data_IF_362096244126
#
_entry.id   IF_362096244126
#
_cell.length_a   1.000
_cell.length_b   1.000
_cell.length_c   1.000
_cell.angle_alpha   90.00
_cell.angle_beta   90.00
_cell.angle_gamma   90.00
#
_symmetry.space_group_name_H-M   'P 1'
#
loop_
_entity.id
_entity.type
_entity.pdbx_description
1 polymer ?
#
# COMPACT_ATOMS: atom_id res chain seq x y z
N UNK A 1 -15.79 -7.53 -6.27
CA UNK A 1 -13.99 -6.50 -5.94
C UNK A 1 -14.00 -7.09 -4.83
N UNK A 2 -12.99 -7.70 -4.83
CA UNK A 2 -11.68 -8.68 -3.69
C UNK A 2 -11.62 -7.70 -2.76
N UNK A 3 -12.24 -7.24 -1.87
CA UNK A 3 -12.14 -6.99 -0.58
C UNK A 3 -11.42 -8.03 0.36
N UNK A 4 -10.70 -8.98 -0.17
CA UNK A 4 -9.68 -10.08 0.32
C UNK A 4 -8.52 -9.94 0.86
N UNK A 5 -8.22 -9.45 2.34
CA UNK A 5 -7.11 -9.43 2.74
C UNK A 5 -6.23 -11.24 2.85
N UNK A 6 -5.16 -10.93 2.41
CA UNK A 6 -4.03 -12.18 2.00
C UNK A 6 -3.30 -11.92 3.25
N UNK A 7 -3.61 -12.72 4.31
CA UNK A 7 -2.30 -12.02 5.21
C UNK A 7 -0.88 -12.84 4.65
N UNK A 8 0.35 -12.39 4.86
CA UNK A 8 1.72 -12.10 4.27
C UNK A 8 2.11 -14.15 4.58
N UNK A 9 1.75 -14.21 5.51
CA UNK A 9 2.07 -15.83 5.76
C UNK A 9 1.01 -16.86 4.69
N UNK A 10 0.37 -16.36 4.26
CA UNK A 10 -0.40 -17.71 3.44
C UNK A 10 0.01 -17.12 2.17
N UNK A 11 0.77 -16.24 1.64
CA UNK A 11 1.56 -16.26 0.54
C UNK A 11 2.25 -16.91 -0.34
N UNK A 12 2.82 -17.83 0.30
CA UNK A 12 3.59 -19.06 -0.52
C UNK A 12 2.28 -20.35 -0.97
N UNK A 13 1.72 -20.60 0.09
CA UNK A 13 0.45 -21.52 -0.33
C UNK A 13 -0.28 -21.16 -1.72
N UNK A 14 -1.05 -19.65 -1.43
CA UNK A 14 -1.41 -18.91 -2.93
C UNK A 14 -0.99 -18.74 -3.55
N UNK A 15 0.86 -18.74 -4.04
CA UNK A 15 1.46 -18.91 -4.82
C UNK A 15 1.97 -20.61 -5.79
N UNK A 16 1.60 -21.40 -4.57
CA UNK A 16 1.80 -22.91 -5.07
C UNK A 16 0.34 -23.38 -5.49
N UNK A 17 -0.34 -23.04 -4.99
CA UNK A 17 -1.77 -23.75 -5.34
C UNK A 17 -2.55 -22.86 -6.21
N UNK A 18 -2.16 -21.53 -6.83
CA UNK A 18 -2.95 -20.44 -7.58
C UNK A 18 -4.50 -19.90 -7.20
N UNK A 19 -4.92 -20.33 -5.37
CA UNK A 19 -5.92 -20.41 -4.81
C UNK A 19 -6.04 -19.22 -3.81
N UNK A 20 -6.77 -18.88 -3.87
CA UNK A 20 -7.19 -18.35 -2.40
C UNK A 20 -8.77 -18.23 -2.14
N UNK A 21 -9.20 -19.34 -0.79
CA UNK A 21 -10.50 -19.26 -0.46
C UNK A 21 -10.66 -20.46 -1.27
N UNK A 22 -10.27 -21.43 -2.10
CA UNK A 22 -10.77 -22.24 -3.16
C UNK A 22 -11.18 -21.66 -4.29
N UNK A 23 -11.17 -20.14 -4.86
CA UNK A 23 -11.16 -19.94 -5.86
C UNK A 23 -9.92 -19.40 -6.57
N UNK A 24 -9.92 -19.59 -7.89
CA UNK A 24 -8.36 -19.35 -8.73
C UNK A 24 -8.01 -17.68 -8.34
N UNK A 25 -6.76 -17.57 -8.08
CA UNK A 25 -6.27 -16.14 -7.31
C UNK A 25 -4.75 -16.08 -7.78
N UNK A 26 -4.25 -16.18 -9.36
CA UNK A 26 -3.36 -16.14 -10.05
C UNK A 26 -2.40 -14.62 -9.09
N UNK A 27 -1.16 -14.91 -8.58
CA UNK A 27 -0.93 -13.70 -8.44
C UNK A 27 0.27 -13.25 -9.99
N UNK A 28 0.19 -12.02 -10.07
CA UNK A 28 1.08 -11.56 -11.33
C UNK A 28 1.46 -10.39 -11.29
N UNK A 29 1.44 -9.69 -9.86
CA UNK A 29 2.29 -8.34 -9.35
C UNK A 29 2.27 -8.68 -7.84
N UNK A 30 3.18 -8.40 -7.07
CA UNK A 30 3.35 -8.16 -5.94
C UNK A 30 3.66 -6.41 -6.16
N UNK A 31 2.59 -5.43 -5.54
CA UNK A 31 3.50 -3.66 -5.50
C UNK A 31 3.14 -3.39 -3.55
N UNK A 32 4.38 -3.32 -3.38
CA UNK A 32 4.80 -3.33 -1.87
C UNK A 32 4.83 -1.81 -1.60
N UNK A 33 4.15 -1.17 -0.87
CA UNK A 33 3.99 0.74 -0.46
C UNK A 33 3.95 0.34 1.06
N UNK A 34 5.39 1.43 1.39
CA UNK A 34 5.00 1.74 2.72
C UNK A 34 5.49 0.68 3.79
N UNK A 35 6.07 -0.69 3.37
CA UNK A 35 6.71 -1.66 3.66
C UNK A 35 7.73 -2.40 3.42
N UNK A 36 8.61 -3.25 4.43
CA UNK A 36 9.93 -3.39 4.03
C UNK A 36 9.77 -5.13 4.43
N UNK A 37 8.26 -6.03 3.75
CA UNK A 37 8.35 -7.07 4.33
C UNK A 37 9.85 -8.16 4.11
N UNK A 38 10.99 -8.15 3.54
CA UNK A 38 12.03 -8.81 3.19
C UNK A 38 12.84 -8.32 4.53
N UNK A 39 12.96 -7.06 5.11
CA UNK A 39 13.49 -6.55 6.49
C UNK A 39 12.95 -6.96 7.73
N UNK A 40 11.60 -7.10 7.78
CA UNK A 40 10.36 -6.72 8.57
C UNK A 40 9.80 -8.18 9.03
N UNK A 41 9.79 -8.82 8.03
CA UNK A 41 8.62 -10.21 8.38
C UNK A 41 9.16 -11.62 8.97
N UNK A 42 8.71 -12.31 9.57
CA UNK A 42 9.48 -13.70 10.02
C UNK A 42 9.52 -14.31 8.27
N UNK A 43 10.80 -15.64 9.09
CA UNK A 43 11.13 -16.12 7.92
C UNK A 43 11.64 -15.33 6.50
N UNK A 44 12.66 -14.25 6.59
CA UNK A 44 13.19 -14.10 5.85
C UNK A 44 14.03 -14.60 4.50
N UNK A 45 14.86 -15.62 4.57
CA UNK A 45 15.26 -16.37 3.81
C UNK A 45 14.22 -17.10 3.45
N UNK A 46 13.56 -18.01 3.97
CA UNK A 46 12.13 -18.20 3.07
C UNK A 46 11.34 -17.39 2.40
N UNK A 47 11.30 -16.11 2.12
CA UNK A 47 10.68 -14.96 1.43
C UNK A 47 11.87 -15.04 0.38
N UNK A 48 13.02 -14.27 0.70
CA UNK A 48 13.44 -14.42 -0.38
C UNK A 48 14.20 -15.78 -1.59
N UNK A 49 14.26 -16.60 -1.10
CA UNK A 49 14.45 -18.16 -1.85
C UNK A 49 12.94 -18.65 -2.25
N UNK A 50 12.35 -18.69 -1.49
CA UNK A 50 11.05 -19.57 -1.94
C UNK A 50 9.75 -18.36 -2.24
N UNK A 51 9.42 -17.40 -2.15
CA UNK A 51 8.11 -16.35 -2.24
C UNK A 51 8.71 -15.62 -3.59
N UNK A 52 9.42 -14.62 -3.40
CA UNK A 52 9.63 -13.93 -3.84
C UNK A 52 10.23 -14.56 -6.09
N UNK A 53 11.00 -15.34 -5.75
CA UNK A 53 11.30 -15.73 -7.16
C UNK A 53 10.16 -16.35 -7.84
N UNK A 54 8.45 -16.56 -7.60
CA UNK A 54 7.77 -17.03 -7.78
C UNK A 54 6.60 -15.76 -8.08
N UNK A 55 7.02 -14.29 -8.36
CA UNK A 55 6.02 -13.95 -7.82
C UNK A 55 6.61 -13.13 -9.64
N UNK A 56 5.94 -12.91 -10.75
CA UNK A 56 6.15 -12.80 -12.23
C UNK A 56 6.89 -10.83 -12.28
N UNK A 57 6.25 -10.05 -11.32
CA UNK A 57 6.30 -9.14 -11.06
C UNK A 57 6.50 -7.93 -10.07
N UNK A 58 7.46 -7.54 -9.48
CA UNK A 58 7.75 -7.13 -7.68
C UNK A 58 8.54 -5.57 -8.34
N UNK A 59 7.15 -4.81 -7.64
CA UNK A 59 7.06 -3.23 -7.53
C UNK A 59 6.78 -2.82 -6.17
N UNK A 60 8.63 -1.62 -6.00
CA UNK A 60 8.21 -1.04 -4.78
C UNK A 60 8.68 -0.17 -4.34
N UNK A 61 7.23 0.92 -3.95
CA UNK A 61 7.53 2.28 -3.36
C UNK A 61 8.46 2.23 -2.19
N UNK A 62 9.55 2.51 -2.17
CA UNK A 62 10.09 3.34 -0.72
C UNK A 62 10.60 4.22 -0.45
N UNK A 63 10.63 4.96 0.59
CA UNK A 63 11.39 6.21 1.05
C UNK A 63 13.10 6.15 1.12
N UNK A 64 13.51 4.80 1.26
CA UNK A 64 14.73 4.65 1.00
C UNK A 64 15.44 3.01 0.15
N UNK A 65 16.28 2.75 -0.10
CA UNK A 65 16.74 1.93 -0.68
C UNK A 65 16.58 0.38 0.36
N UNK A 66 15.24 0.12 0.52
CA UNK A 66 15.75 -1.13 1.74
C UNK A 66 16.03 -2.26 0.94
N UNK A 67 16.06 -3.56 2.07
CA UNK A 67 16.27 -4.78 1.80
C UNK A 67 14.83 -5.53 0.57
N UNK A 68 13.80 -5.09 0.86
CA UNK A 68 12.87 -5.20 -0.12
C UNK A 68 12.91 -4.75 -1.43
N UNK A 69 13.65 -3.60 -1.51
CA UNK A 69 13.96 -3.21 -3.26
C UNK A 69 15.23 -3.55 -3.80
N UNK A 70 15.98 -4.58 -2.90
CA UNK A 70 17.01 -5.35 -3.55
C UNK A 70 16.12 -6.41 -4.62
N UNK A 71 15.33 -6.88 -4.31
CA UNK A 71 14.61 -7.85 -4.69
C UNK A 71 13.11 -7.50 -5.69
N UNK A 72 13.29 -6.27 -6.20
CA UNK A 72 12.43 -5.86 -7.04
C UNK A 72 12.71 -5.36 -8.22
N UNK A 73 11.58 -5.69 -9.05
CA UNK A 73 12.04 -5.29 -10.88
C UNK A 73 11.91 -4.25 -10.64
N UNK A 74 11.32 -3.11 -10.40
CA UNK A 74 11.09 -2.07 -10.19
C UNK A 74 11.01 -1.24 -8.99
N UNK A 75 12.25 -0.02 -8.55
CA UNK A 75 11.73 0.94 -7.27
C UNK A 75 11.69 1.90 -7.57
N UNK A 76 10.32 2.71 -7.59
CA UNK A 76 10.05 3.93 -7.45
C UNK A 76 10.46 4.71 -6.01
N UNK A 77 11.09 5.62 -6.07
CA UNK A 77 11.09 6.57 -5.12
C UNK A 77 10.06 7.44 -4.70
N UNK A 78 9.88 7.28 -3.26
CA UNK A 78 8.56 7.84 -2.34
C UNK A 78 8.78 9.25 -1.84
N UNK A 79 8.51 10.52 -1.70
CA UNK A 79 8.83 11.34 -0.83
C UNK A 79 8.43 11.00 0.61
N UNK A 80 9.28 11.26 1.79
CA UNK A 80 9.08 11.45 2.62
C UNK A 80 8.00 12.62 3.40
N UNK A 81 7.14 12.00 4.75
CA UNK A 81 6.19 12.88 5.35
C UNK A 81 6.70 14.21 5.20
N UNK A 82 7.78 14.65 5.49
CA UNK A 82 8.53 16.33 5.25
C UNK A 82 8.50 16.68 4.25
N UNK A 83 8.02 16.22 2.99
CA UNK A 83 8.44 17.17 1.60
C UNK A 83 6.82 17.17 1.27
N UNK A 84 6.16 16.96 1.68
CA UNK A 84 4.67 17.46 1.17
C UNK A 84 3.63 17.74 2.31
N UNK A 85 2.76 18.01 1.94
CA UNK A 85 1.36 18.50 2.66
C UNK A 85 0.70 17.18 2.81
N UNK A 86 -0.36 17.02 4.07
CA UNK A 86 -0.81 15.50 4.76
C UNK A 86 -1.61 15.69 5.69
N UNK A 87 -2.30 15.16 5.77
CA UNK A 87 -3.28 14.98 7.13
C UNK A 87 -2.93 13.16 7.66
N UNK A 88 -2.47 13.01 8.65
CA UNK A 88 -1.97 11.67 9.43
C UNK A 88 -3.08 11.21 10.70
N UNK A 89 -3.49 9.77 9.81
CA UNK A 89 -4.53 9.51 11.42
C UNK A 89 -3.34 8.18 11.28
N UNK A 90 -3.59 7.82 12.99
CA UNK A 90 -2.88 6.36 13.09
C UNK A 90 -4.25 6.01 14.10
N UNK A 91 -4.36 4.80 13.85
CA UNK A 91 -4.90 3.96 14.74
C UNK A 91 -4.98 3.47 16.43
N UNK A 92 -3.95 4.42 16.68
CA UNK A 92 -2.80 4.36 18.35
C UNK A 92 -3.30 5.80 19.05
N UNK A 93 -4.08 6.46 18.11
CA UNK A 93 -4.21 7.69 18.65
C UNK A 93 -5.26 8.78 18.51
N UNK A 94 -6.55 9.23 19.20
CA UNK A 94 -7.49 9.70 18.42
C UNK A 94 -7.46 11.19 17.73
N UNK A 95 -5.80 11.13 17.85
CA UNK A 95 -5.66 12.82 17.43
C UNK A 95 -5.32 12.70 15.50
N UNK A 96 -6.22 13.52 14.70
CA UNK A 96 -5.42 14.08 13.19
C UNK A 96 -4.32 15.16 13.17
N UNK A 97 -3.53 14.77 12.62
CA UNK A 97 -1.71 15.43 12.88
C UNK A 97 -2.03 15.93 11.49
N UNK A 98 -1.47 17.35 10.91
CA UNK A 98 -1.41 18.10 10.08
C UNK A 98 0.19 17.88 10.01
N UNK A 99 0.36 17.36 8.76
CA UNK A 99 2.18 17.26 8.38
C UNK A 99 2.28 18.24 7.05
N UNK A 100 3.00 19.82 7.42
CA UNK A 100 3.35 20.52 6.57
C UNK A 100 4.71 20.01 5.90
N UNK A 101 4.89 20.44 4.94
CA UNK A 101 5.89 20.48 3.88
C UNK A 101 6.69 21.10 4.45
N UNK A 102 8.25 20.77 4.61
CA UNK A 102 9.61 21.53 5.53
C UNK A 102 10.49 21.36 4.15
N UNK A 103 10.65 20.49 3.27
CA UNK A 103 11.42 20.35 2.38
C UNK A 103 10.56 20.03 0.86
N UNK A 104 11.17 20.22 0.27
CA UNK A 104 11.38 19.58 -1.48
C UNK A 104 11.69 18.68 -1.70
N UNK A 105 11.08 17.20 -2.38
CA UNK A 105 10.98 15.91 -2.46
C UNK A 105 12.83 15.97 -2.92
N UNK A 106 13.41 14.81 -3.05
CA UNK A 106 14.90 14.31 -3.60
C UNK A 106 15.09 13.86 -4.37
N UNK A 107 15.50 14.75 -5.77
CA UNK A 107 15.99 14.13 -6.94
C UNK A 107 14.28 13.75 -7.71
N UNK A 108 14.06 12.10 -7.86
CA UNK A 108 12.83 11.46 -8.61
C UNK A 108 11.65 11.35 -7.76
N UNK A 109 12.08 11.88 -6.37
CA UNK A 109 10.97 11.33 -5.15
C UNK A 109 9.48 11.74 -5.20
N UNK A 110 8.79 11.46 -5.20
CA UNK A 110 7.53 11.81 -5.45
C UNK A 110 6.03 11.10 -4.11
N UNK A 111 5.20 12.00 -3.87
CA UNK A 111 4.17 11.62 -2.96
C UNK A 111 3.31 10.04 -3.65
N UNK A 112 2.96 9.36 -2.89
CA UNK A 112 2.11 8.26 -3.08
C UNK A 112 1.13 7.84 -4.00
N UNK A 113 0.43 9.36 -3.49
CA UNK A 113 -1.00 9.80 -4.42
C UNK A 113 -0.34 10.24 -6.01
N UNK A 114 0.60 11.17 -6.25
CA UNK A 114 1.31 11.36 -7.67
C UNK A 114 1.78 10.44 -8.24
N UNK A 115 2.77 9.67 -7.72
CA UNK A 115 3.05 8.19 -7.87
C UNK A 115 1.29 7.30 -8.82
N UNK A 116 0.83 7.34 -7.94
CA UNK A 116 -0.54 6.26 -8.45
C UNK A 116 -1.31 7.37 -9.45
N UNK A 117 -1.51 8.33 -9.33
CA UNK A 117 -1.98 9.47 -10.24
C UNK A 117 -1.70 9.08 -11.77
N UNK A 118 -0.28 9.17 -12.03
CA UNK A 118 0.61 8.71 -13.25
C UNK A 118 0.37 7.41 -13.50
N UNK A 119 0.36 6.47 -12.84
CA UNK A 119 -0.20 5.06 -12.94
C UNK A 119 -1.19 5.56 -13.72
N UNK A 120 -2.62 5.72 -12.82
CA UNK A 120 -4.40 5.73 -13.41
C UNK A 120 -4.13 6.60 -14.83
N UNK A 121 -3.40 7.68 -15.02
CA UNK A 121 -3.68 7.90 -16.39
C UNK A 121 -3.21 7.00 -17.14
N UNK A 122 -1.97 5.90 -17.35
CA UNK A 122 -2.21 5.31 -18.31
C UNK A 122 -2.66 4.00 -18.19
N UNK A 123 -3.66 3.56 -17.33
CA UNK A 123 -4.33 2.31 -17.36
C UNK A 123 -5.68 2.70 -17.78
N UNK A 124 -6.64 2.25 -18.31
CA UNK A 124 -7.65 1.48 -19.37
C UNK A 124 -8.55 1.53 -17.81
N UNK A 125 -8.40 2.43 -17.11
CA UNK A 125 -9.76 2.27 -16.08
C UNK A 125 -10.07 3.88 -15.53
N UNK A 126 -11.41 4.33 -16.25
CA UNK A 126 -12.21 5.72 -16.12
C UNK A 126 -12.20 5.84 -14.92
N UNK A 127 -12.42 5.16 -13.53
CA UNK A 127 -12.79 4.67 -12.43
C UNK A 127 -11.78 5.29 -11.10
N UNK A 128 -10.35 4.45 -11.83
CA UNK A 128 -8.93 5.12 -11.04
C UNK A 128 -8.86 6.40 -11.48
N UNK A 129 -8.84 6.83 -13.11
CA UNK A 129 -8.43 8.32 -13.40
C UNK A 129 -9.45 9.21 -12.46
N UNK A 130 -10.27 8.86 -12.53
CA UNK A 130 -11.98 9.48 -12.22
C UNK A 130 -11.31 9.85 -10.31
N UNK A 131 -10.98 8.80 -9.93
CA UNK A 131 -10.24 8.94 -8.34
C UNK A 131 -9.20 9.86 -8.35
N UNK A 132 -8.16 9.41 -8.64
CA UNK A 132 -6.68 10.27 -8.77
C UNK A 132 -6.81 11.37 -9.81
N UNK A 133 -7.80 11.82 -10.55
CA UNK A 133 -7.79 13.17 -10.94
C UNK A 133 -8.08 13.97 -10.00
N UNK A 134 -8.13 13.61 -8.34
CA UNK A 134 -8.45 14.85 -7.32
C UNK A 134 -7.61 15.11 -7.11
N UNK A 135 -7.67 16.37 -6.71
CA UNK A 135 -6.54 17.45 -5.81
C UNK A 135 -6.05 16.74 -4.00
N UNK A 136 -5.06 16.65 -4.39
CA UNK A 136 -4.23 16.22 -2.41
C UNK A 136 -5.47 16.90 -1.59
N UNK A 137 -5.81 18.17 -1.62
CA UNK A 137 -6.74 18.82 -0.76
C UNK A 137 -8.34 18.19 -0.54
N UNK A 138 -8.69 17.91 -1.80
CA UNK A 138 -10.02 16.74 -2.38
C UNK A 138 -10.16 15.69 -1.45
N UNK A 139 -8.75 14.92 -1.74
CA UNK A 139 -8.30 13.98 -1.02
C UNK A 139 -8.63 14.01 0.41
N UNK A 140 -7.83 14.97 0.63
CA UNK A 140 -7.57 15.12 2.15
C UNK A 140 -9.17 15.21 3.07
N UNK A 141 -9.80 16.30 2.25
CA UNK A 141 -10.92 16.59 2.93
C UNK A 141 -12.05 15.07 2.88
N UNK A 142 -11.81 13.99 1.72
CA UNK A 142 -12.75 12.60 1.79
C UNK A 142 -12.00 12.12 3.06
N UNK A 143 -11.00 12.37 3.81
CA UNK A 143 -10.50 11.18 5.01
C UNK A 143 -11.42 12.08 6.45
N UNK A 144 -11.51 13.51 6.02
CA UNK A 144 -11.78 14.62 7.24
C UNK A 144 -13.19 15.00 7.20
N UNK A 145 -14.06 13.94 6.06
CA UNK A 145 -15.34 14.60 6.08
C UNK A 145 -16.45 13.98 6.11
N UNK A 146 -16.72 14.10 7.71
CA UNK A 146 -17.89 13.49 8.54
C UNK A 146 -18.81 13.37 8.23
N UNK A 147 -19.51 14.19 7.39
CA UNK A 147 -20.71 15.12 7.43
C UNK A 147 -21.51 13.29 6.19
N UNK A 148 -20.86 12.38 5.56
CA UNK A 148 -21.76 11.74 5.58
C UNK A 148 -21.41 10.33 6.33
N UNK A 149 -21.11 10.78 7.73
CA UNK A 149 -21.54 9.73 9.03
C UNK A 149 -20.75 8.48 9.05
N UNK A 150 -19.59 8.19 8.51
CA UNK A 150 -19.03 6.51 8.77
C UNK A 150 -17.46 7.78 8.70
N UNK A 151 -16.66 7.52 9.44
CA UNK A 151 -15.28 7.25 9.00
C UNK A 151 -14.68 6.71 8.57
N UNK A 152 -13.81 6.71 7.22
CA UNK A 152 -13.44 5.45 6.01
C UNK A 152 -12.39 4.90 7.65
N UNK A 153 -12.85 3.73 8.10
CA UNK A 153 -12.63 2.91 8.89
C UNK A 153 -11.50 2.09 7.90
N UNK A 154 -10.87 1.90 8.19
CA UNK A 154 -9.72 1.00 7.76
C UNK A 154 -10.09 -0.69 8.20
N UNK A 155 -10.70 -0.93 6.90
CA UNK A 155 -11.78 -1.86 7.10
C UNK A 155 -10.97 -3.30 7.96
N UNK A 156 -10.51 -2.96 9.15
CA UNK A 156 -9.95 -4.43 9.97
C UNK A 156 -11.65 -4.92 10.63
N UNK A 157 -11.61 -5.87 10.33
CA UNK A 157 -13.26 -6.60 10.85
C UNK A 157 -13.34 -6.53 12.05
N UNK A 158 -13.69 -6.31 13.44
CA UNK A 158 -13.58 -6.35 14.33
C UNK A 158 -13.44 -7.70 14.65
N UNK A 159 -12.52 -8.15 15.48
CA UNK A 159 -12.35 -9.57 16.16
C UNK A 159 -13.56 -9.79 16.91
N UNK A 160 -14.54 -10.62 15.91
CA UNK A 160 -15.50 -11.38 16.82
C UNK A 160 -15.36 -11.77 18.25
N UNK A 161 -16.03 -11.36 19.41
CA UNK A 161 -15.43 -11.51 20.66
C UNK A 161 -15.53 -13.17 20.81
N UNK A 162 -14.64 -13.45 21.07
CA UNK A 162 -14.19 -14.72 22.07
C UNK A 162 -15.02 -15.18 23.21
N UNK A 163 -15.90 -15.96 23.02
CA UNK A 163 -16.88 -16.48 24.49
C UNK A 163 -16.15 -16.58 25.62
N UNK A 164 -16.58 -16.29 26.90
CA UNK A 164 -15.60 -16.30 28.26
C UNK A 164 -16.42 -17.86 28.52
#
# INVERSE_FOLDING_TARGET
GLNDELPWLHLPEVLETGKLKGEDFPVRLLYNIGANPVGSYAAQRKTIEEVLPKIPCIVTNDMEFSETCEYSDIVLPCAHYFEYDWIQASSHTPFLYMANKVADPIGEAKEDVEIFRAIAERMDNEAAKAFYAKSNEEMMRMVVDTEKGEPVQPQGKGRAGRPR
#
